data_IF_108530357382
#
_entry.id   IF_108530357382
#
_cell.length_a   1.000
_cell.length_b   1.000
_cell.length_c   1.000
_cell.angle_alpha   90.00
_cell.angle_beta   90.00
_cell.angle_gamma   90.00
#
_symmetry.space_group_name_H-M   'P 1'
#
loop_
_entity.id
_entity.type
_entity.pdbx_description
1 polymer ?
#
# COMPACT_ATOMS: atom_id res chain seq x y z
N UNK A 1 5.27 5.32 16.58
CA UNK A 1 4.04 5.59 15.52
C UNK A 1 3.50 4.38 15.03
N UNK A 2 4.15 3.26 14.57
CA UNK A 2 3.86 1.77 14.46
C UNK A 2 2.37 1.30 15.55
N UNK A 3 2.71 1.63 16.62
CA UNK A 3 1.86 1.42 17.52
C UNK A 3 0.77 2.09 17.78
N UNK A 4 0.78 3.26 17.11
CA UNK A 4 -0.32 4.23 17.33
C UNK A 4 -1.29 3.91 16.39
N UNK A 5 -0.33 3.17 15.08
CA UNK A 5 -1.58 3.47 13.87
C UNK A 5 -2.19 1.78 14.09
N UNK A 6 -1.53 1.03 14.89
CA UNK A 6 -2.36 -0.31 15.04
C UNK A 6 -3.34 -0.21 16.27
N UNK A 7 -3.49 0.82 17.11
CA UNK A 7 -4.36 1.37 17.73
C UNK A 7 -5.54 2.53 17.21
N UNK A 8 -5.43 2.80 15.70
CA UNK A 8 -6.04 3.05 15.10
C UNK A 8 -6.33 5.03 14.91
N UNK A 9 -5.23 5.26 15.48
CA UNK A 9 -4.83 6.74 15.96
C UNK A 9 -4.85 7.24 14.50
N UNK A 10 -6.23 8.42 14.10
CA UNK A 10 -5.92 8.77 12.56
C UNK A 10 -4.73 9.70 12.14
N UNK A 11 -4.08 10.39 13.29
CA UNK A 11 -2.99 11.34 12.81
C UNK A 11 -1.50 10.84 12.64
N UNK A 12 -1.44 9.26 13.45
CA UNK A 12 -0.48 8.36 12.55
C UNK A 12 -0.16 8.07 11.53
N UNK A 13 -1.81 7.44 11.07
CA UNK A 13 -1.93 6.79 9.76
C UNK A 13 -1.21 8.45 8.89
N UNK A 14 -1.97 9.44 9.03
CA UNK A 14 -1.48 10.53 8.18
C UNK A 14 -0.01 11.35 8.22
N UNK A 15 0.56 10.48 8.95
CA UNK A 15 1.85 10.70 9.19
C UNK A 15 3.00 9.48 8.62
N UNK A 16 2.22 8.69 8.38
CA UNK A 16 2.83 7.38 7.80
C UNK A 16 2.38 7.10 6.07
N UNK A 17 1.04 7.81 5.63
CA UNK A 17 1.26 7.97 4.79
C UNK A 17 2.44 8.06 3.23
N UNK A 18 2.65 9.14 3.96
CA UNK A 18 3.50 9.99 3.10
C UNK A 18 5.12 8.81 2.92
N UNK A 19 5.54 8.94 4.04
CA UNK A 19 6.56 7.69 3.91
C UNK A 19 6.37 6.54 3.43
N UNK A 20 5.17 5.65 3.24
CA UNK A 20 4.91 4.82 2.81
C UNK A 20 5.11 5.04 1.00
N UNK A 21 4.36 6.52 0.40
CA UNK A 21 4.10 6.66 -0.64
C UNK A 21 6.04 7.06 -1.41
N UNK A 22 6.45 7.53 -0.39
CA UNK A 22 8.00 7.73 -1.00
C UNK A 22 8.87 6.23 -1.44
N UNK A 23 8.33 5.46 -0.78
CA UNK A 23 9.26 4.29 -0.96
C UNK A 23 9.03 3.48 -2.12
N UNK A 24 7.58 3.17 -1.90
CA UNK A 24 6.96 3.04 -3.16
C UNK A 24 7.29 3.65 -4.58
N UNK A 25 7.20 4.93 -4.40
CA UNK A 25 8.01 5.55 -5.88
C UNK A 25 9.52 5.41 -6.15
N UNK A 26 10.18 5.14 -4.91
CA UNK A 26 11.41 4.99 -4.96
C UNK A 26 11.63 3.60 -5.79
N UNK A 27 10.69 2.37 -5.24
CA UNK A 27 10.95 0.85 -5.63
C UNK A 27 10.36 0.92 -7.12
N UNK A 28 9.45 2.10 -7.18
CA UNK A 28 8.70 2.05 -8.63
C UNK A 28 10.06 2.69 -9.73
N UNK A 29 10.51 3.41 -9.28
CA UNK A 29 11.67 4.40 -10.01
C UNK A 29 13.10 2.84 -9.99
N UNK A 30 13.12 2.23 -9.52
CA UNK A 30 14.54 1.15 -8.92
C UNK A 30 14.18 0.01 -10.18
N UNK A 31 13.04 -0.06 -10.51
CA UNK A 31 12.14 -1.61 -11.06
C UNK A 31 12.50 -0.95 -12.54
N UNK A 32 11.69 0.36 -12.59
CA UNK A 32 11.79 0.56 -14.29
C UNK A 32 13.36 1.25 -14.93
N UNK A 33 14.03 1.67 -13.77
CA UNK A 33 15.36 1.58 -14.24
C UNK A 33 16.28 0.84 -14.58
N UNK A 34 15.58 -0.28 -14.16
CA UNK A 34 16.29 -2.06 -15.19
C UNK A 34 15.66 -2.50 -16.38
N UNK A 35 14.91 -2.14 -16.21
CA UNK A 35 13.71 -2.27 -17.74
C UNK A 35 14.21 -1.66 -19.06
N UNK A 36 13.79 -2.78 -20.61
CA UNK A 36 14.22 -2.42 -21.97
C UNK A 36 14.01 -0.76 -21.90
N UNK A 37 14.72 0.18 -22.61
CA UNK A 37 14.05 1.68 -23.12
C UNK A 37 13.41 0.93 -24.02
N UNK A 38 12.01 2.19 -23.90
CA UNK A 38 10.49 1.93 -25.12
C UNK A 38 9.20 1.87 -24.15
N UNK A 39 9.38 1.34 -22.78
CA UNK A 39 8.43 1.65 -21.97
C UNK A 39 7.35 2.65 -21.87
N UNK A 40 6.42 2.63 -21.98
CA UNK A 40 5.38 3.44 -21.81
C UNK A 40 5.10 3.67 -20.37
N UNK A 41 4.92 3.00 -19.53
CA UNK A 41 4.67 2.71 -18.24
C UNK A 41 5.61 4.07 -17.53
N UNK A 42 4.36 4.55 -16.99
CA UNK A 42 4.99 5.71 -16.13
C UNK A 42 5.16 5.35 -14.46
N UNK A 43 6.29 5.65 -13.80
CA UNK A 43 6.70 5.53 -12.32
C UNK A 43 5.48 5.59 -11.81
N UNK A 44 4.29 6.62 -12.04
CA UNK A 44 3.08 6.50 -11.21
C UNK A 44 2.05 5.78 -10.93
N UNK A 45 1.84 5.01 -12.21
CA UNK A 45 1.50 3.94 -12.47
C UNK A 45 1.71 3.10 -11.76
N UNK A 46 3.27 2.26 -11.72
CA UNK A 46 3.20 1.36 -10.75
C UNK A 46 3.26 2.01 -9.28
N UNK A 47 3.42 2.79 -8.94
CA UNK A 47 2.60 3.59 -7.54
C UNK A 47 1.70 3.19 -7.26
N UNK A 48 0.77 3.60 -8.15
CA UNK A 48 -0.85 3.64 -7.86
C UNK A 48 -1.37 1.54 -7.76
N UNK A 49 -0.70 1.17 -8.95
CA UNK A 49 -1.10 -0.57 -8.56
C UNK A 49 -0.60 -1.04 -7.02
N UNK A 50 0.54 -0.68 -6.52
CA UNK A 50 1.70 -1.56 -5.81
C UNK A 50 0.27 -0.60 -4.53
N UNK A 51 -0.01 0.48 -4.29
CA UNK A 51 -0.98 0.90 -3.50
C UNK A 51 -1.85 0.52 -3.61
N UNK A 52 -3.21 0.27 -4.53
CA UNK A 52 -4.25 -0.50 -4.34
C UNK A 52 -3.92 -1.98 -3.88
N UNK A 53 -2.97 -2.88 -3.93
CA UNK A 53 -2.55 -4.08 -3.75
C UNK A 53 -2.16 -4.06 -2.53
N UNK A 54 -1.66 -2.98 -1.58
CA UNK A 54 -0.99 -3.01 -0.33
C UNK A 54 -2.59 -2.60 0.20
N UNK A 55 -3.82 -2.28 0.09
CA UNK A 55 -4.47 -1.33 0.87
C UNK A 55 -5.52 -2.75 0.74
N UNK A 56 -5.72 -3.61 -0.82
CA UNK A 56 -6.41 -4.78 -1.12
C UNK A 56 -6.17 -5.57 -0.09
N UNK A 57 -4.61 -6.03 -0.01
CA UNK A 57 -4.54 -6.84 1.40
C UNK A 57 -4.83 -6.16 3.08
N UNK A 58 -3.99 -5.56 3.07
CA UNK A 58 -4.81 -5.13 4.52
C UNK A 58 -7.06 -4.85 4.70
N UNK A 59 -7.63 -4.60 3.57
CA UNK A 59 -8.94 -4.90 3.34
C UNK A 59 -9.51 -6.67 3.61
N UNK A 60 -8.41 -7.30 3.38
CA UNK A 60 -8.74 -8.95 3.26
C UNK A 60 -8.39 -9.39 4.80
N UNK A 61 -7.27 -8.82 5.20
CA UNK A 61 -6.48 -9.16 6.80
C UNK A 61 -7.72 -8.66 7.71
N UNK A 62 -8.35 -7.61 7.33
CA UNK A 62 -9.57 -6.94 8.26
C UNK A 62 -10.47 -7.41 8.32
N UNK A 63 -10.89 -8.30 7.55
CA UNK A 63 -12.70 -8.65 7.22
C UNK A 63 -13.05 -10.00 8.63
N UNK A 64 -13.93 -9.50 8.97
CA UNK A 64 -14.03 -10.06 10.49
C UNK A 64 -14.57 -11.43 9.94
N UNK A 65 -13.61 -12.77 10.33
CA UNK A 65 -14.31 -14.01 10.14
C UNK A 65 -15.63 -14.40 10.91
N UNK A 66 -16.62 -13.90 10.16
CA UNK A 66 -17.83 -14.34 10.52
C UNK A 66 -17.83 -15.83 10.82
N UNK A 67 -18.09 -15.48 12.19
CA UNK A 67 -18.24 -16.82 12.69
C UNK A 67 -19.86 -17.08 12.40
N UNK A 68 -20.40 -17.62 11.28
CA UNK A 68 -22.12 -17.84 10.59
C UNK A 68 -22.21 -18.84 11.83
N UNK A 69 -22.57 -18.61 12.64
CA UNK A 69 -23.68 -19.65 13.85
C UNK A 69 -24.78 -19.21 12.78
N UNK A 70 -25.61 -20.18 12.10
CA UNK A 70 -26.68 -20.34 11.62
C UNK A 70 -27.05 -21.23 12.82
N UNK A 71 -28.37 -20.75 13.29
CA UNK A 71 -29.20 -21.49 14.10
C UNK A 71 -30.43 -21.64 13.43
#
# INVERSE_FOLDING_TARGET
MLDRVQQGEPKAAEELLPIIYDELRRLAAHKLANEAPGQTLKPTALVHEAWLRLVGRCTHLMAPTASFQAR
#
